data_IF_257245666310
#
_entry.id   IF_257245666310
#
_cell.length_a   1.000
_cell.length_b   1.000
_cell.length_c   1.000
_cell.angle_alpha   90.00
_cell.angle_beta   90.00
_cell.angle_gamma   90.00
#
_symmetry.space_group_name_H-M   'P 1'
#
loop_
_entity.id
_entity.type
_entity.pdbx_description
1 polymer ?
#
# COMPACT_ATOMS: atom_id res chain seq x y z
N UNK A 1 1.21 -5.80 -14.24
CA UNK A 1 0.90 -5.35 -16.34
C UNK A 1 -1.26 -5.34 -16.35
N UNK A 2 -1.54 -6.66 -16.07
CA UNK A 2 -2.47 -6.71 -16.29
C UNK A 2 -3.76 -5.46 -15.72
N UNK A 3 -3.59 -5.75 -14.10
CA UNK A 3 -4.04 -4.88 -13.56
C UNK A 3 -3.99 -3.46 -13.53
N UNK A 4 -2.59 -2.80 -13.71
CA UNK A 4 -2.40 -1.69 -14.48
C UNK A 4 -3.06 -1.11 -15.20
N UNK A 5 -2.66 -2.14 -16.44
CA UNK A 5 -3.53 -1.57 -17.92
C UNK A 5 -5.32 -1.54 -17.51
N UNK A 6 -5.77 -2.22 -16.82
CA UNK A 6 -7.05 -2.52 -16.22
C UNK A 6 -7.37 -1.18 -15.66
N UNK A 7 -7.04 -1.02 -14.60
CA UNK A 7 -7.12 -0.43 -13.31
C UNK A 7 -6.75 1.28 -13.89
N UNK A 8 -5.53 1.34 -14.90
CA UNK A 8 -5.18 2.40 -14.83
C UNK A 8 -4.69 3.34 -13.91
N UNK A 9 -4.13 2.52 -13.16
CA UNK A 9 -3.03 2.93 -11.67
C UNK A 9 -1.68 2.33 -11.30
N UNK A 10 -0.35 2.80 -10.71
CA UNK A 10 0.13 2.14 -10.44
C UNK A 10 -0.36 0.51 -9.90
N UNK A 11 0.62 -0.19 -9.60
CA UNK A 11 0.61 -1.32 -8.85
C UNK A 11 1.99 -1.92 -8.33
N UNK A 12 2.39 -2.37 -6.95
CA UNK A 12 3.13 -2.83 -6.83
C UNK A 12 3.07 -3.75 -5.40
N UNK A 13 3.99 -4.88 -5.58
CA UNK A 13 3.73 -6.50 -4.68
C UNK A 13 4.39 -5.81 -3.22
N UNK A 14 3.19 -6.36 -2.25
CA UNK A 14 3.39 -6.18 -0.83
C UNK A 14 2.78 -7.17 -0.14
N UNK A 15 2.82 -7.20 1.13
CA UNK A 15 2.05 -7.69 2.50
C UNK A 15 2.08 -6.65 3.28
N UNK A 16 0.81 -6.95 4.02
CA UNK A 16 0.70 -6.18 5.16
C UNK A 16 0.49 -7.08 6.86
N UNK A 17 0.44 -6.60 8.09
CA UNK A 17 0.18 -7.31 9.28
C UNK A 17 1.24 -8.36 9.51
N UNK A 18 2.64 -8.37 9.64
CA UNK A 18 3.55 -8.84 8.99
C UNK A 18 3.89 -10.21 8.06
N UNK A 19 3.91 -9.76 6.93
CA UNK A 19 3.71 -11.07 6.10
C UNK A 19 2.60 -11.94 5.34
N UNK A 20 1.32 -10.90 5.88
CA UNK A 20 -0.42 -11.19 5.18
C UNK A 20 -0.65 -11.25 3.98
N UNK A 21 -1.06 -12.07 3.16
CA UNK A 21 -0.64 -11.54 1.26
C UNK A 21 -2.05 -10.83 1.09
N UNK A 22 -3.21 -10.85 2.26
CA UNK A 22 -4.49 -10.32 2.33
C UNK A 22 -4.35 -9.20 2.34
N UNK A 23 -4.15 -8.08 1.33
CA UNK A 23 -3.96 -7.37 1.70
C UNK A 23 -5.21 -5.94 2.21
N UNK A 24 -6.44 -6.53 1.55
CA UNK A 24 -7.73 -5.78 2.02
C UNK A 24 -8.16 -6.67 3.17
N UNK A 25 -7.73 -7.22 3.86
CA UNK A 25 -7.86 -7.32 5.62
C UNK A 25 -7.64 -6.46 6.23
N UNK A 26 -6.41 -5.71 6.19
CA UNK A 26 -5.88 -4.91 7.26
C UNK A 26 -5.46 -3.33 6.40
N UNK A 27 -5.53 -2.87 5.63
CA UNK A 27 -5.44 -1.55 4.61
C UNK A 27 -6.63 -1.22 4.69
N UNK A 28 -7.50 0.13 4.85
CA UNK A 28 -8.34 1.09 4.22
C UNK A 28 -7.17 1.95 3.82
N UNK A 29 -7.40 2.60 2.67
CA UNK A 29 -6.86 3.93 2.25
C UNK A 29 -7.74 4.90 1.20
N UNK A 30 -7.40 5.73 0.83
CA UNK A 30 -8.11 6.91 0.07
C UNK A 30 -6.50 7.67 -0.36
N UNK A 31 -7.30 8.86 -1.57
CA UNK A 31 -6.49 9.50 -2.06
C UNK A 31 -5.38 10.56 -1.25
N UNK A 32 -6.14 10.42 0.55
CA UNK A 32 -5.16 11.03 1.24
C UNK A 32 -4.55 10.51 1.93
N UNK A 33 -4.94 9.33 2.23
CA UNK A 33 -4.08 8.80 3.09
C UNK A 33 -4.43 7.18 3.52
N UNK A 34 -3.43 6.01 4.45
CA UNK A 34 -3.69 4.95 4.54
C UNK A 34 -3.68 4.37 6.01
N UNK A 35 -4.74 3.44 6.49
CA UNK A 35 -4.59 3.33 7.64
C UNK A 35 -4.40 1.89 7.61
N UNK A 36 -3.26 1.26 8.30
CA UNK A 36 -2.89 0.16 8.32
C UNK A 36 -3.15 -1.00 9.84
N UNK A 37 -2.99 -2.12 9.78
CA UNK A 37 -3.33 -2.60 11.24
C UNK A 37 -1.96 -3.04 12.22
N UNK A 38 -1.59 -2.78 13.15
CA UNK A 38 -0.81 -2.55 13.73
C UNK A 38 0.61 -3.20 14.24
N UNK A 39 0.21 -4.21 13.37
CA UNK A 39 1.37 -5.75 13.22
C UNK A 39 1.41 -5.26 11.68
N UNK A 40 1.67 -4.09 11.32
CA UNK A 40 2.40 -3.74 9.90
C UNK A 40 3.36 -3.05 9.66
N UNK A 41 4.86 -3.69 9.54
CA UNK A 41 6.44 -2.99 9.52
C UNK A 41 6.17 -2.12 8.79
N UNK A 42 8.09 -1.65 9.32
CA UNK A 42 8.35 -0.14 8.71
C UNK A 42 8.66 -0.74 7.30
N UNK A 43 9.32 -2.14 6.47
CA UNK A 43 9.37 -2.23 5.21
C UNK A 43 8.02 -2.31 4.73
N UNK A 44 7.09 -2.60 5.29
CA UNK A 44 5.68 -2.71 4.48
C UNK A 44 4.99 -1.52 4.56
N UNK A 45 4.81 -0.47 5.56
CA UNK A 45 4.48 1.13 5.67
C UNK A 45 5.15 1.43 4.07
N UNK A 46 6.52 1.65 4.30
CA UNK A 46 7.31 2.28 2.76
C UNK A 46 7.06 1.71 1.64
N UNK A 47 6.59 0.59 1.28
CA UNK A 47 5.83 -0.06 0.07
C UNK A 47 4.65 0.11 -0.07
N UNK A 48 3.81 0.24 1.10
CA UNK A 48 2.19 0.58 0.75
C UNK A 48 2.56 1.86 0.69
N UNK A 49 2.87 2.91 1.30
CA UNK A 49 3.33 4.43 0.97
C UNK A 49 3.31 4.96 -0.31
N UNK A 50 4.75 4.49 -0.73
CA UNK A 50 5.22 4.39 -2.23
C UNK A 50 3.66 4.02 -3.40
N UNK A 51 3.39 2.65 -3.01
CA UNK A 51 2.49 2.27 -4.03
C UNK A 51 1.05 3.12 -4.45
N UNK A 52 0.43 3.50 -2.60
CA UNK A 52 -0.38 4.48 -2.54
C UNK A 52 -0.27 5.85 -2.70
N UNK A 53 1.02 6.72 -3.15
CA UNK A 53 1.17 7.74 -3.05
C UNK A 53 0.75 8.43 -2.03
N UNK A 54 0.97 7.81 -0.62
CA UNK A 54 0.74 9.16 0.58
C UNK A 54 1.77 9.61 1.63
N UNK A 55 2.87 8.96 1.02
CA UNK A 55 4.04 10.05 1.67
C UNK A 55 4.53 11.05 0.70
N UNK A 56 4.57 12.03 1.18
CA UNK A 56 5.52 13.23 0.50
C UNK A 56 6.93 12.75 0.27
N UNK A 57 6.78 12.88 -0.56
CA UNK A 57 8.68 13.55 -1.12
C UNK A 57 8.69 14.60 -0.56
N UNK A 58 9.55 14.95 0.52
CA UNK A 58 10.05 16.52 0.69
C UNK A 58 11.35 16.42 -0.35
N UNK A 59 11.18 17.09 -1.39
CA UNK A 59 12.07 18.20 -2.68
C UNK A 59 11.96 19.05 -2.02
#
# INVERSE_FOLDING_TARGET
KLLEDVLKVPVDVGTINCGIPYVGTGLIANSHAAVAGSLTTGPEMFIIGHALGVVKEDV
#
